data_IF_437300133036
#
_entry.id   IF_437300133036
#
_cell.length_a   1.000
_cell.length_b   1.000
_cell.length_c   1.000
_cell.angle_alpha   90.00
_cell.angle_beta   90.00
_cell.angle_gamma   90.00
#
_symmetry.space_group_name_H-M   'P 1'
#
loop_
_entity.id
_entity.type
_entity.pdbx_description
1 polymer ?
#
# COMPACT_ATOMS: atom_id res chain seq x y z
N UNK A 1 -0.27 10.73 21.52
CA UNK A 1 0.45 11.46 20.68
C UNK A 1 0.74 10.88 19.35
N UNK A 2 0.07 10.37 18.91
CA UNK A 2 -0.24 9.47 17.26
C UNK A 2 0.83 9.75 16.20
N UNK A 3 1.71 9.13 16.25
CA UNK A 3 2.94 9.21 15.34
C UNK A 3 2.46 8.25 13.90
N UNK A 4 2.73 9.16 12.81
CA UNK A 4 2.13 8.53 11.98
C UNK A 4 3.01 7.69 11.25
N UNK A 5 3.13 6.94 10.38
CA UNK A 5 3.88 5.50 10.03
C UNK A 5 5.53 6.35 9.17
N UNK A 6 4.76 7.61 8.56
CA UNK A 6 6.54 8.22 8.45
C UNK A 6 7.40 8.48 9.54
N UNK A 7 7.10 8.97 10.73
CA UNK A 7 7.80 8.92 12.05
C UNK A 7 8.63 7.71 12.94
N UNK A 8 8.11 6.39 12.11
CA UNK A 8 8.88 4.88 12.42
C UNK A 8 9.34 4.84 11.24
N UNK A 9 9.74 5.05 10.36
CA UNK A 9 10.82 4.84 9.30
C UNK A 9 11.78 5.73 9.46
N UNK A 10 12.67 5.22 10.65
CA UNK A 10 14.20 5.45 10.96
C UNK A 10 14.89 5.94 9.80
N UNK A 11 15.81 7.09 10.00
CA UNK A 11 16.79 7.94 9.16
C UNK A 11 16.95 6.49 8.20
N UNK A 12 17.08 6.71 7.04
CA UNK A 12 17.89 5.57 5.88
C UNK A 12 17.42 4.43 5.83
N UNK A 13 16.32 3.67 6.60
CA UNK A 13 16.26 2.16 6.43
C UNK A 13 14.16 1.97 6.55
N UNK A 14 14.05 1.04 5.99
CA UNK A 14 12.27 0.37 6.53
C UNK A 14 12.79 -0.42 8.03
N UNK A 15 11.28 -0.59 7.83
CA UNK A 15 11.08 -1.50 8.91
C UNK A 15 11.73 -3.09 9.11
N UNK A 16 11.58 -3.64 9.96
CA UNK A 16 11.89 -4.79 9.80
C UNK A 16 10.71 -5.93 8.71
N UNK A 17 11.26 -7.03 8.35
CA UNK A 17 10.26 -7.73 7.32
C UNK A 17 8.89 -8.17 7.89
N UNK A 18 9.36 -8.82 8.77
CA UNK A 18 8.32 -9.60 9.53
C UNK A 18 6.62 -8.32 9.82
N UNK A 19 7.27 -6.96 10.76
CA UNK A 19 6.36 -6.18 10.71
C UNK A 19 5.99 -5.47 9.45
N UNK A 20 6.76 -5.31 8.35
CA UNK A 20 6.08 -4.79 7.28
C UNK A 20 4.80 -5.92 6.11
N UNK A 21 5.16 -7.16 6.87
CA UNK A 21 4.63 -8.32 6.09
C UNK A 21 3.18 -7.83 7.25
N UNK A 22 3.41 -8.05 8.39
CA UNK A 22 1.94 -7.30 9.33
C UNK A 22 1.59 -6.35 9.17
N UNK A 23 1.96 -5.11 8.72
CA UNK A 23 1.13 -3.76 8.15
C UNK A 23 0.58 -3.92 7.07
N UNK A 24 1.19 -5.08 5.99
CA UNK A 24 0.75 -4.88 4.41
C UNK A 24 -0.94 -6.20 4.74
N UNK A 25 -0.34 -6.75 5.27
CA UNK A 25 -1.71 -7.93 5.59
C UNK A 25 -2.74 -7.57 5.64
N UNK A 26 -2.83 -6.38 7.24
CA UNK A 26 -3.26 -5.73 8.11
C UNK A 26 -4.26 -4.74 6.96
N UNK A 27 -3.73 -3.79 6.20
CA UNK A 27 -3.81 -3.04 5.10
C UNK A 27 -4.46 -4.00 4.08
N UNK A 28 -4.31 -5.25 3.60
CA UNK A 28 -4.90 -6.16 2.43
C UNK A 28 -6.16 -6.32 2.93
N UNK A 29 -6.47 -6.90 4.07
CA UNK A 29 -7.44 -6.98 5.02
C UNK A 29 -8.57 -5.57 5.54
N UNK A 30 -8.27 -4.68 5.47
CA UNK A 30 -9.22 -3.39 5.36
C UNK A 30 -9.35 -2.90 4.18
N UNK A 31 -8.31 -3.04 2.96
CA UNK A 31 -8.36 -3.17 1.49
C UNK A 31 -9.89 -3.96 0.91
N UNK A 32 -9.20 -5.09 1.39
CA UNK A 32 -10.56 -6.25 0.59
C UNK A 32 -11.86 -5.89 1.17
N UNK A 33 -12.05 -5.46 2.71
CA UNK A 33 -13.81 -5.21 2.93
C UNK A 33 -14.15 -3.93 2.24
N UNK A 34 -13.10 -3.51 2.27
CA UNK A 34 -13.46 -1.69 1.51
C UNK A 34 -14.18 -2.21 -0.10
N UNK A 35 -13.59 -2.93 -0.72
CA UNK A 35 -13.51 -3.42 -1.93
C UNK A 35 -14.81 -3.99 -2.07
N UNK A 36 -15.04 -5.51 -1.42
CA UNK A 36 -16.57 -5.61 -0.64
C UNK A 36 -17.59 -5.39 -0.83
N UNK A 37 -17.27 -3.74 0.14
CA UNK A 37 -18.54 -2.79 0.21
C UNK A 37 -18.65 -2.02 -1.41
N UNK A 38 -18.09 -2.02 -2.20
CA UNK A 38 -18.04 -1.30 -3.35
C UNK A 38 -17.17 0.21 -3.31
N UNK A 39 -16.22 -0.04 -2.52
CA UNK A 39 -15.54 1.42 -1.99
C UNK A 39 -13.95 1.26 -2.65
N UNK A 40 -14.08 2.09 -3.65
CA UNK A 40 -12.22 2.69 -3.46
C UNK A 40 -11.77 3.76 -3.04
N UNK A 41 -10.31 3.73 -2.04
CA UNK A 41 -10.10 4.66 -1.11
C UNK A 41 -9.87 5.63 -2.25
N UNK A 42 -9.01 5.34 -3.33
CA UNK A 42 -8.93 6.47 -4.32
C UNK A 42 -6.96 7.05 -4.00
N UNK A 43 -6.29 7.22 -2.86
CA UNK A 43 -5.57 7.76 -2.31
C UNK A 43 -4.68 6.91 -1.47
N UNK A 44 -4.52 6.02 -1.73
CA UNK A 44 -3.73 4.79 -0.97
C UNK A 44 -2.29 5.24 -1.03
N UNK A 45 -1.80 5.72 0.30
CA UNK A 45 -0.37 6.26 0.20
C UNK A 45 0.03 5.88 1.84
N UNK A 46 1.55 5.92 1.73
CA UNK A 46 2.27 5.55 3.64
C UNK A 46 1.31 6.66 4.16
N UNK A 47 1.29 8.15 3.78
CA UNK A 47 1.23 8.63 4.55
C UNK A 47 -0.36 9.16 5.19
N UNK A 48 -1.59 8.34 4.63
CA UNK A 48 -2.54 7.92 5.21
C UNK A 48 -2.67 6.74 6.27
N UNK A 49 -1.93 6.49 6.18
CA UNK A 49 -1.73 5.30 7.78
C UNK A 49 -1.39 5.97 8.48
N UNK A 50 -2.03 5.52 9.76
CA UNK A 50 -1.70 5.50 11.10
C UNK A 50 -1.41 4.13 11.67
N UNK A 51 -0.68 3.97 12.41
CA UNK A 51 -0.53 3.19 13.33
C UNK A 51 -0.76 3.14 13.97
N UNK A 52 -1.96 1.97 14.54
CA UNK A 52 -2.55 1.71 15.98
C UNK A 52 -2.26 0.66 16.98
N UNK A 53 -1.91 1.17 18.21
CA UNK A 53 -1.03 0.94 19.19
C UNK A 53 -1.73 1.09 20.22
N UNK A 54 -2.95 0.18 20.62
CA UNK A 54 -4.12 0.71 22.36
C UNK A 54 -3.48 -0.04 23.06
N UNK A 55 -2.80 0.72 24.08
CA UNK A 55 -2.56 0.66 25.67
C UNK A 55 -1.68 -0.59 25.30
N UNK A 56 -0.30 -0.72 24.35
CA UNK A 56 0.76 -1.34 24.42
C UNK A 56 1.75 -0.13 24.66
N UNK A 57 2.66 -0.57 25.81
CA UNK A 57 4.11 0.17 25.54
C UNK A 57 5.29 -0.44 24.64
N UNK A 58 5.17 -1.32 24.53
CA UNK A 58 6.24 -1.91 23.66
C UNK A 58 6.12 -2.89 22.25
N UNK A 59 6.82 -2.75 21.69
CA UNK A 59 6.48 -4.30 20.22
C UNK A 59 7.40 -5.27 20.68
N UNK A 60 6.37 -6.80 20.94
CA UNK A 60 7.83 -7.64 21.34
C UNK A 60 8.41 -8.17 19.81
N UNK A 61 9.58 -8.22 20.09
CA UNK A 61 10.22 -8.88 19.04
C UNK A 61 10.01 -9.96 18.00
N UNK A 62 9.13 -10.74 18.37
CA UNK A 62 8.05 -11.97 17.98
C UNK A 62 7.11 -11.55 17.63
N UNK A 63 6.45 -11.63 16.53
CA UNK A 63 5.03 -11.80 15.99
C UNK A 63 4.92 -13.29 16.51
N UNK A 64 3.37 -13.10 16.94
CA UNK A 64 2.24 -13.90 17.81
C UNK A 64 1.07 -14.07 16.89
N UNK A 65 0.64 -14.51 15.95
CA UNK A 65 -0.64 -15.35 15.51
C UNK A 65 -1.56 -14.84 16.26
N UNK A 66 -1.69 -15.53 17.59
CA UNK A 66 -2.59 -15.71 18.37
C UNK A 66 -2.85 -14.44 19.13
N UNK A 67 -2.24 -13.25 18.52
CA UNK A 67 -2.37 -11.94 19.33
C UNK A 67 -1.88 -11.33 20.30
N UNK A 68 -0.85 -12.48 21.19
CA UNK A 68 -0.01 -12.41 22.57
C UNK A 68 1.31 -11.53 22.07
N UNK A 69 1.53 -11.29 23.55
CA UNK A 69 2.54 -10.14 23.51
C UNK A 69 2.19 -8.98 22.65
N UNK A 70 0.88 -8.45 22.96
CA UNK A 70 0.27 -7.10 22.41
C UNK A 70 0.19 -7.10 20.94
N UNK A 71 0.45 -8.30 20.35
CA UNK A 71 0.10 -8.31 18.37
C UNK A 71 -2.03 -7.75 18.27
N UNK A 72 -2.51 -8.12 19.14
CA UNK A 72 -3.99 -8.20 18.78
C UNK A 72 -4.13 -6.64 18.90
N UNK A 73 -3.54 -5.90 20.10
CA UNK A 73 -3.98 -4.15 19.73
C UNK A 73 -3.18 -3.41 18.82
N UNK A 74 -2.76 -4.06 18.18
CA UNK A 74 -1.53 -3.47 17.23
C UNK A 74 -2.14 -3.52 15.61
N UNK A 75 -2.15 -2.27 14.79
CA UNK A 75 -2.66 -2.71 13.25
C UNK A 75 -2.38 -1.50 12.83
N UNK A 76 -3.41 -0.85 11.27
CA UNK A 76 -3.30 0.29 10.77
C UNK A 76 -4.58 0.54 10.61
N UNK A 77 -4.49 1.66 10.80
CA UNK A 77 -5.98 2.85 10.58
C UNK A 77 -5.76 3.79 9.30
N UNK A 78 -6.71 3.59 8.26
CA UNK A 78 -6.50 4.21 6.98
C UNK A 78 -7.16 5.50 7.21
N UNK A 79 -6.63 6.30 6.94
CA UNK A 79 -7.18 8.11 7.16
C UNK A 79 -7.18 8.63 5.94
N UNK A 80 -7.78 9.63 5.57
CA UNK A 80 -8.21 10.51 4.45
C UNK A 80 -9.02 10.31 3.61
N UNK A 81 -10.23 9.98 3.50
CA UNK A 81 -11.18 9.21 2.81
C UNK A 81 -11.58 10.95 1.33
N UNK A 82 -10.71 11.36 1.54
CA UNK A 82 -11.22 12.87 0.67
C UNK A 82 -11.51 12.54 -0.84
N UNK A 83 -10.69 11.24 -1.44
CA UNK A 83 -11.13 10.99 -2.57
C UNK A 83 -11.63 9.61 -3.24
N UNK A 84 -12.32 9.36 -1.97
CA UNK A 84 -12.68 7.93 -2.19
C UNK A 84 -14.24 7.57 -2.67
N UNK A 85 -14.11 6.79 -3.45
CA UNK A 85 -15.46 6.59 -4.86
C UNK A 85 -16.36 5.57 -3.72
N UNK A 86 -17.48 5.80 -4.04
CA UNK A 86 -18.31 4.63 -3.82
C UNK A 86 -19.16 4.52 -5.08
N UNK A 87 -18.42 3.37 -5.49
CA UNK A 87 -19.09 2.18 -6.74
C UNK A 87 -20.43 1.76 -6.61
N UNK A 88 -21.40 1.90 -5.80
CA UNK A 88 -22.16 1.34 -5.32
C UNK A 88 -23.58 2.65 -6.31
N UNK A 89 -22.86 4.25 -6.05
CA UNK A 89 -23.40 5.30 -7.19
C UNK A 89 -23.34 4.93 -8.70
N UNK A 90 -22.67 4.20 -9.15
CA UNK A 90 -22.60 4.40 -10.06
C UNK A 90 -23.30 2.70 -10.96
N UNK A 91 -23.11 2.85 -12.53
CA UNK A 91 -22.94 1.94 -13.05
C UNK A 91 -22.08 0.75 -13.33
N UNK A 92 -22.59 -0.95 -12.88
CA UNK A 92 -21.58 -1.87 -12.92
C UNK A 92 -20.61 -1.81 -13.36
N UNK A 93 -20.47 -1.74 -15.28
CA UNK A 93 -18.80 -1.50 -14.97
C UNK A 93 -18.13 0.39 -15.08
N UNK A 94 -18.56 1.21 -14.62
CA UNK A 94 -18.03 2.58 -14.41
C UNK A 94 -16.76 2.00 -14.03
N UNK A 95 -16.23 3.41 -15.20
CA UNK A 95 -14.46 3.03 -15.06
C UNK A 95 -14.66 4.47 -14.85
N UNK A 96 -13.36 5.22 -14.36
CA UNK A 96 -12.73 6.74 -14.25
C UNK A 96 -11.57 7.02 -14.95
N UNK A 97 -11.34 7.97 -15.66
CA UNK A 97 -10.05 8.83 -16.24
C UNK A 97 -9.51 9.75 -15.06
N UNK A 98 -8.33 10.19 -15.04
CA UNK A 98 -8.04 11.01 -14.59
C UNK A 98 -8.12 12.21 -14.99
N UNK A 99 -9.01 13.24 -14.00
CA UNK A 99 -8.71 14.55 -14.83
C UNK A 99 -7.70 15.50 -14.01
N UNK A 100 -6.91 14.98 -13.79
CA UNK A 100 -5.66 15.90 -12.97
C UNK A 100 -4.27 15.64 -13.86
N UNK A 101 -3.54 15.72 -13.53
CA UNK A 101 -1.98 15.69 -14.29
C UNK A 101 -1.46 14.65 -13.18
N UNK A 102 -1.73 13.09 -13.57
CA UNK A 102 -0.88 11.98 -12.38
C UNK A 102 0.63 12.35 -12.13
N UNK A 103 1.08 11.80 -11.02
CA UNK A 103 2.07 11.81 -10.69
C UNK A 103 2.51 10.31 -10.35
N UNK A 104 4.19 9.82 -10.22
CA UNK A 104 4.65 8.67 -10.07
C UNK A 104 3.84 8.04 -9.04
N UNK A 105 3.01 8.62 -8.03
CA UNK A 105 2.21 7.85 -6.81
C UNK A 105 0.89 7.32 -7.61
N UNK A 106 0.68 8.20 -8.60
CA UNK A 106 -0.57 7.38 -9.36
C UNK A 106 -0.33 6.29 -9.99
N UNK A 107 -1.11 5.16 -9.84
CA UNK A 107 -1.12 3.81 -10.80
C UNK A 107 -1.29 4.22 -12.02
N UNK A 108 -0.17 3.19 -13.07
CA UNK A 108 0.02 3.08 -14.37
C UNK A 108 -0.67 3.59 -15.67
N UNK A 109 -2.27 3.14 -15.12
CA UNK A 109 -3.53 3.21 -15.73
C UNK A 109 -4.10 5.01 -15.67
N UNK A 110 -3.77 5.48 -14.56
CA UNK A 110 -3.84 6.77 -14.48
C UNK A 110 -2.79 7.93 -15.21
N UNK A 111 -1.58 7.41 -15.42
CA UNK A 111 -0.40 8.25 -15.70
C UNK A 111 -0.56 7.69 -16.99
N UNK A 112 -0.79 6.65 -17.95
CA UNK A 112 -0.85 6.31 -19.36
C UNK A 112 -2.59 6.88 -19.74
N UNK A 113 -3.18 7.84 -18.74
CA UNK A 113 -4.76 8.34 -19.27
C UNK A 113 -5.83 6.67 -19.85
N UNK A 114 -5.74 5.89 -19.26
CA UNK A 114 -6.49 4.74 -19.43
C UNK A 114 -7.35 4.72 -18.34
N UNK A 115 -8.31 3.54 -18.65
CA UNK A 115 -9.67 3.89 -17.37
C UNK A 115 -9.09 2.61 -16.38
N UNK A 116 -9.86 3.27 -15.61
CA UNK A 116 -9.13 2.72 -13.82
C UNK A 116 -10.34 2.30 -13.21
N UNK A 117 -10.19 1.84 -12.13
CA UNK A 117 -11.38 1.73 -10.71
C UNK A 117 -10.48 1.24 -9.35
N UNK A 118 -10.24 0.31 -9.17
CA UNK A 118 -9.70 -0.63 -7.94
C UNK A 118 -8.00 -0.67 -8.24
N UNK A 119 -7.79 -0.50 -9.74
CA UNK A 119 -6.20 -0.26 -9.49
C UNK A 119 -5.44 0.00 -9.06
N UNK A 120 -5.93 1.81 -8.40
CA UNK A 120 -5.63 2.88 -7.68
C UNK A 120 -5.56 2.50 -6.56
N UNK A 121 -5.96 1.77 -6.07
CA UNK A 121 -5.38 1.01 -4.64
C UNK A 121 -4.93 0.06 -4.19
N UNK A 122 -4.65 -1.09 -5.11
CA UNK A 122 -3.68 -1.91 -5.56
C UNK A 122 -2.37 -1.68 -5.70
N UNK A 123 -2.24 -0.55 -6.48
CA UNK A 123 -0.90 0.23 -6.59
C UNK A 123 -0.64 0.97 -5.45
N UNK A 124 -1.34 1.23 -4.41
CA UNK A 124 -1.24 2.32 -3.59
C UNK A 124 -0.74 0.91 -2.47
N UNK A 125 -1.37 0.15 -2.29
CA UNK A 125 -0.71 -0.93 -1.48
C UNK A 125 0.59 -1.71 -1.82
N UNK A 126 0.99 -1.89 -3.05
CA UNK A 126 2.14 -1.75 -3.53
C UNK A 126 3.48 -0.88 -2.96
N UNK A 127 2.73 0.35 -3.16
CA UNK A 127 3.37 1.35 -2.50
C UNK A 127 3.99 1.47 -1.08
N UNK A 128 2.83 1.12 -1.02
CA UNK A 128 3.31 1.52 0.81
C UNK A 128 3.94 0.25 1.44
N UNK A 129 4.31 -1.33 0.73
CA UNK A 129 4.83 -2.00 1.15
C UNK A 129 6.10 -1.99 1.15
N UNK A 130 6.46 -1.17 -0.40
CA UNK A 130 7.49 -0.81 -0.47
C UNK A 130 8.29 0.45 0.26
N UNK A 131 7.32 1.28 0.67
CA UNK A 131 7.72 2.28 1.49
C UNK A 131 8.15 1.94 3.14
N UNK A 132 7.36 0.86 3.59
CA UNK A 132 7.55 -0.07 4.81
C UNK A 132 9.25 -0.98 4.90
N UNK A 133 9.26 -1.65 3.31
CA UNK A 133 10.31 -2.99 3.15
C UNK A 133 11.95 -1.65 3.25
N UNK A 134 11.82 -0.27 1.96
CA UNK A 134 12.71 0.44 1.78
C UNK A 134 13.05 1.65 2.55
N UNK A 135 12.03 2.07 3.37
CA UNK A 135 12.35 3.74 3.70
C UNK A 135 11.80 4.61 3.11
N UNK A 136 11.73 4.07 1.36
CA UNK A 136 11.34 5.13 0.81
C UNK A 136 10.23 5.18 -0.17
N UNK A 137 9.77 6.21 -0.87
CA UNK A 137 9.04 5.93 -2.01
C UNK A 137 9.13 5.06 -3.02
N UNK A 138 8.25 3.84 -3.57
CA UNK A 138 7.98 3.67 -4.94
C UNK A 138 8.15 4.23 -6.06
N UNK A 139 9.17 4.13 -6.88
CA UNK A 139 9.26 4.46 -7.74
C UNK A 139 9.59 3.31 -9.23
N UNK A 140 8.76 3.57 -10.32
CA UNK A 140 8.79 2.90 -11.53
C UNK A 140 9.72 3.01 -13.02
N UNK A 141 9.93 2.10 -13.20
CA UNK A 141 10.78 2.56 -14.61
C UNK A 141 9.89 2.14 -15.83
N UNK A 142 9.24 2.76 -17.00
CA UNK A 142 8.87 2.28 -17.77
C UNK A 142 9.95 1.64 -19.41
N UNK A 143 9.72 0.55 -19.50
CA UNK A 143 10.36 -0.28 -20.62
C UNK A 143 9.50 -0.15 -21.85
N UNK A 144 9.76 -0.24 -23.02
CA UNK A 144 8.83 -0.53 -23.75
C UNK A 144 9.69 -1.47 -24.64
N UNK A 145 9.15 -2.84 -25.32
CA UNK A 145 9.58 -3.65 -25.81
C UNK A 145 9.90 -4.04 -27.48
N UNK A 146 9.73 -4.28 -28.01
CA UNK A 146 10.33 -4.31 -29.63
C UNK A 146 8.73 -4.19 -30.41
N UNK A 147 7.74 -4.62 -29.64
CA UNK A 147 6.75 -5.16 -30.35
C UNK A 147 5.73 -3.18 -29.56
N UNK A 148 6.56 -2.55 -29.12
CA UNK A 148 5.89 -1.33 -28.52
C UNK A 148 5.00 -1.47 -27.21
N UNK A 149 5.06 -2.77 -26.55
CA UNK A 149 4.28 -2.63 -25.48
C UNK A 149 5.29 -2.50 -24.05
N UNK A 150 4.62 -1.55 -23.28
CA UNK A 150 4.96 -0.77 -22.23
C UNK A 150 5.02 -2.03 -20.68
N UNK A 151 5.92 -2.11 -20.64
CA UNK A 151 6.21 -2.30 -18.65
C UNK A 151 6.93 -1.59 -17.87
N UNK A 152 6.27 -1.72 -16.86
CA UNK A 152 6.83 -0.79 -15.49
C UNK A 152 7.23 -2.04 -14.75
N UNK A 153 8.55 -1.70 -14.29
CA UNK A 153 9.68 -2.46 -13.16
C UNK A 153 9.70 -1.51 -11.66
N UNK A 154 9.66 -2.08 -10.80
CA UNK A 154 10.37 -1.17 -9.39
C UNK A 154 11.44 -1.28 -9.49
N UNK A 155 12.70 -0.10 -8.98
CA UNK A 155 13.56 -0.05 -9.66
C UNK A 155 14.31 -1.34 -8.25
N UNK A 156 14.48 -1.08 -7.20
CA UNK A 156 14.58 -1.62 -6.16
C UNK A 156 14.62 -2.91 -5.90
N UNK A 157 15.97 -3.64 -5.76
CA UNK A 157 15.59 -5.20 -5.79
C UNK A 157 15.33 -6.12 -4.23
N UNK A 158 14.55 -6.91 -4.83
CA UNK A 158 14.49 -7.19 -2.76
C UNK A 158 15.88 -7.98 -2.52
N UNK A 159 15.73 -7.81 -1.07
CA UNK A 159 17.18 -8.39 -0.24
C UNK A 159 16.64 -9.79 -0.26
N UNK A 160 18.31 -10.32 -0.87
CA UNK A 160 18.19 -12.08 -0.65
C UNK A 160 17.82 -12.50 0.70
N UNK A 161 17.89 -12.38 2.11
CA UNK A 161 17.58 -13.14 3.58
C UNK A 161 16.01 -12.23 3.38
N UNK A 162 15.24 -11.72 2.72
CA UNK A 162 14.00 -11.47 2.49
C UNK A 162 13.19 -12.67 2.08
N UNK A 163 11.61 -12.58 2.00
CA UNK A 163 10.69 -13.75 2.03
C UNK A 163 10.02 -13.37 0.17
N UNK A 164 11.63 -13.30 -0.65
CA UNK A 164 11.19 -13.16 -2.00
C UNK A 164 10.09 -13.50 -2.59
N UNK A 165 9.76 -14.72 -2.77
CA UNK A 165 8.69 -15.73 -3.00
C UNK A 165 7.41 -15.22 -2.55
N UNK A 166 7.25 -14.87 -1.19
CA UNK A 166 6.18 -13.72 -1.48
C UNK A 166 6.56 -12.36 -2.02
N UNK A 167 6.90 -11.71 -1.50
CA UNK A 167 7.25 -10.27 -2.00
C UNK A 167 6.77 -9.96 -3.69
N UNK A 168 7.73 -11.07 -4.42
CA UNK A 168 7.37 -11.18 -6.08
C UNK A 168 5.99 -11.27 -6.43
N UNK A 169 4.84 -12.19 -5.51
CA UNK A 169 4.20 -12.59 -5.97
C UNK A 169 2.62 -11.02 -5.21
N UNK A 170 3.39 -10.35 -4.36
CA UNK A 170 2.55 -9.49 -3.47
C UNK A 170 2.45 -8.28 -5.25
#
# INVERSE_FOLDING_TARGET
AEAGVSSVLGQGGGVEEVLAMFFVNELCRIVQGMHEAGLIHGDLKIDNCMIRADDVDEWTSTYAADGSGGWAAKGVTLIDFGRAIDMCCYPPDQRFLADWQPGAQDCVEMREMRPWTYQADYYGLASIAHCLLFGKYMDTTCYVNDDGLKTYKIQQSLRRYWQTDLWTRF
#
